data_IF_266226068316
#
_entry.id   IF_266226068316
#
_cell.length_a   1.000
_cell.length_b   1.000
_cell.length_c   1.000
_cell.angle_alpha   90.00
_cell.angle_beta   90.00
_cell.angle_gamma   90.00
#
_symmetry.space_group_name_H-M   'P 1'
#
loop_
_entity.id
_entity.type
_entity.pdbx_description
1 polymer ?
#
# COMPACT_ATOMS: atom_id res chain seq x y z
N UNK A 1 16.76 11.33 27.27
CA UNK A 1 15.06 11.10 27.79
C UNK A 1 14.82 12.37 28.55
N UNK A 2 13.21 13.25 27.67
CA UNK A 2 13.07 13.80 28.64
C UNK A 2 12.18 13.45 30.14
N UNK A 3 12.27 14.05 31.43
CA UNK A 3 12.18 13.58 32.43
C UNK A 3 10.37 12.76 32.46
N UNK A 4 10.36 11.70 32.85
CA UNK A 4 9.22 11.53 33.68
C UNK A 4 8.11 10.78 32.26
N UNK A 5 9.30 10.71 31.10
CA UNK A 5 8.36 9.81 29.79
C UNK A 5 8.83 7.93 29.86
N UNK A 6 7.69 7.30 29.90
CA UNK A 6 7.77 5.52 30.39
C UNK A 6 8.49 4.71 29.23
N UNK A 7 9.23 4.07 29.18
CA UNK A 7 9.70 3.12 28.03
C UNK A 7 8.86 2.96 27.39
N UNK A 8 9.10 2.73 25.34
CA UNK A 8 8.02 2.28 24.90
C UNK A 8 8.43 0.58 25.02
N UNK A 9 6.92 0.28 25.05
CA UNK A 9 7.18 -1.61 25.49
C UNK A 9 7.43 -2.11 24.81
N UNK A 10 8.56 -3.35 24.78
CA UNK A 10 9.06 -3.84 23.53
C UNK A 10 7.85 -4.98 22.80
N UNK A 11 6.83 -5.00 23.15
CA UNK A 11 5.91 -5.97 22.25
C UNK A 11 5.50 -4.95 21.28
N UNK A 12 5.37 -3.66 21.66
CA UNK A 12 4.81 -2.05 20.71
C UNK A 12 6.37 -2.02 19.74
N UNK A 13 7.05 -1.65 20.23
CA UNK A 13 8.68 -1.80 19.54
C UNK A 13 8.35 -2.83 18.49
N UNK A 14 8.69 -3.92 18.57
CA UNK A 14 8.38 -5.16 17.69
C UNK A 14 7.48 -5.16 16.91
N UNK A 15 6.35 -4.57 17.00
CA UNK A 15 5.19 -4.60 16.12
C UNK A 15 5.43 -3.70 15.13
N UNK A 16 5.98 -2.55 15.83
CA UNK A 16 6.64 -0.80 14.64
C UNK A 16 7.61 -1.52 14.07
N UNK A 17 8.82 -1.69 14.61
CA UNK A 17 9.69 -2.64 13.36
C UNK A 17 9.37 -3.76 12.40
N UNK A 18 8.60 -4.65 13.02
CA UNK A 18 7.70 -5.54 11.60
C UNK A 18 7.15 -5.04 10.87
N UNK A 19 6.26 -3.90 11.37
CA UNK A 19 5.78 -3.00 10.26
C UNK A 19 6.80 -2.52 9.33
N UNK A 20 7.61 -1.82 9.45
CA UNK A 20 8.78 -1.29 8.56
C UNK A 20 9.44 -1.85 7.93
N UNK A 21 9.65 -3.58 7.81
CA UNK A 21 10.58 -4.93 7.79
C UNK A 21 11.63 -4.34 8.16
N UNK A 22 11.75 -3.85 9.50
CA UNK A 22 13.67 -3.51 10.16
C UNK A 22 14.43 -2.61 9.51
N UNK A 23 13.24 -2.01 8.56
CA UNK A 23 14.03 -0.77 7.44
C UNK A 23 13.40 0.76 7.83
N UNK A 24 13.82 1.94 7.79
CA UNK A 24 13.60 3.06 7.58
C UNK A 24 12.36 2.97 6.94
N UNK A 25 11.15 3.98 7.42
CA UNK A 25 9.70 3.73 6.73
C UNK A 25 9.40 4.95 5.74
N UNK A 26 10.80 5.43 5.52
CA UNK A 26 11.20 6.48 4.17
C UNK A 26 11.17 5.49 2.80
N UNK A 27 10.54 5.45 1.99
CA UNK A 27 9.91 5.20 1.21
C UNK A 27 11.68 4.94 0.44
N UNK A 28 11.88 5.62 0.14
CA UNK A 28 13.25 5.72 -1.13
C UNK A 28 14.44 5.85 -0.23
N UNK A 29 14.40 5.61 1.68
CA UNK A 29 15.54 5.50 2.36
C UNK A 29 16.45 3.80 2.34
N UNK A 30 15.40 3.26 2.76
CA UNK A 30 15.46 1.54 3.04
C UNK A 30 16.42 1.16 3.92
N UNK A 31 17.22 2.07 4.93
CA UNK A 31 18.18 1.62 5.74
C UNK A 31 17.97 0.94 6.78
N UNK A 32 18.91 0.36 7.41
CA UNK A 32 18.93 -0.58 7.88
C UNK A 32 18.61 -0.50 9.92
N UNK A 33 19.77 0.24 10.07
CA UNK A 33 19.60 1.08 11.69
C UNK A 33 18.39 1.74 11.69
N UNK A 34 17.40 1.71 12.15
CA UNK A 34 16.08 2.34 12.68
C UNK A 34 16.08 2.85 14.78
N UNK A 35 15.39 3.83 14.86
CA UNK A 35 14.69 4.01 16.20
C UNK A 35 13.53 4.60 15.93
N UNK A 36 12.63 4.82 16.73
CA UNK A 36 10.94 4.51 16.66
C UNK A 36 11.35 5.89 17.02
N UNK A 37 10.39 6.84 16.06
CA UNK A 37 9.84 8.34 16.13
C UNK A 37 8.58 8.46 16.48
N UNK A 38 7.75 9.43 17.53
CA UNK A 38 6.19 9.75 17.20
C UNK A 38 6.12 11.08 16.17
N UNK A 39 4.77 10.64 15.58
CA UNK A 39 4.45 11.20 14.35
C UNK A 39 3.87 12.52 15.00
N UNK A 40 3.00 12.51 16.25
CA UNK A 40 2.38 13.72 17.25
C UNK A 40 3.41 13.61 18.40
N UNK A 41 3.93 14.48 18.76
CA UNK A 41 4.63 14.47 19.81
C UNK A 41 4.37 14.16 20.98
N UNK A 42 5.28 13.29 21.88
CA UNK A 42 4.83 13.03 23.22
C UNK A 42 4.17 14.15 23.78
N UNK A 43 4.40 15.22 24.23
CA UNK A 43 3.99 16.21 24.69
C UNK A 43 2.72 16.89 24.65
N UNK A 44 2.24 16.53 23.60
CA UNK A 44 0.56 16.13 23.26
C UNK A 44 -0.22 15.24 23.30
N UNK A 45 0.46 14.10 23.30
CA UNK A 45 -0.32 12.38 23.47
C UNK A 45 0.01 11.69 24.47
N UNK A 46 1.26 11.61 25.37
CA UNK A 46 1.48 10.95 26.66
C UNK A 46 1.18 9.91 26.42
N UNK A 47 1.09 9.32 25.39
CA UNK A 47 0.87 8.07 24.93
C UNK A 47 1.69 7.35 24.16
N UNK A 48 1.76 6.15 24.24
CA UNK A 48 2.55 5.21 22.96
C UNK A 48 1.89 4.42 22.72
N UNK A 49 1.34 4.50 20.99
CA UNK A 49 0.01 4.01 20.02
C UNK A 49 0.91 3.36 18.94
N UNK A 50 0.21 2.45 18.49
CA UNK A 50 1.08 2.19 17.28
C UNK A 50 1.22 2.85 15.97
N UNK A 51 -0.14 3.62 15.98
CA UNK A 51 -0.61 4.63 14.94
C UNK A 51 0.16 5.69 15.08
N UNK A 52 1.05 6.21 16.15
CA UNK A 52 1.66 7.51 16.23
C UNK A 52 2.67 6.54 16.60
N UNK A 53 3.46 5.64 16.03
CA UNK A 53 4.68 5.41 16.06
C UNK A 53 5.08 4.60 14.56
N UNK A 54 6.62 5.22 14.37
CA UNK A 54 7.13 4.77 12.43
C UNK A 54 8.92 4.55 13.40
N UNK A 55 9.41 3.43 11.94
CA UNK A 55 10.46 3.57 12.32
C UNK A 55 11.77 4.34 11.04
N UNK A 56 12.68 4.96 11.78
CA UNK A 56 13.55 5.61 10.60
C UNK A 56 14.74 5.66 11.02
N UNK A 57 15.85 5.82 9.89
CA UNK A 57 16.79 5.80 10.51
C UNK A 57 17.10 7.10 11.18
N UNK A 58 18.34 7.45 11.84
CA UNK A 58 19.00 8.41 12.51
C UNK A 58 18.77 9.76 11.24
N UNK A 59 19.17 9.49 10.41
CA UNK A 59 19.14 10.81 9.45
C UNK A 59 18.08 11.50 9.16
N UNK A 60 16.81 10.01 8.70
CA UNK A 60 15.80 10.75 8.62
C UNK A 60 14.68 11.17 9.47
N UNK A 61 15.00 10.94 11.34
CA UNK A 61 14.59 11.25 12.53
C UNK A 61 14.87 12.39 12.33
N UNK A 62 16.46 12.86 12.40
CA UNK A 62 17.04 14.41 12.23
C UNK A 62 16.12 15.23 11.17
N UNK A 63 15.92 14.80 10.32
CA UNK A 63 14.98 15.30 9.38
C UNK A 63 13.93 15.65 9.29
N UNK A 64 12.83 14.30 10.45
CA UNK A 64 11.71 14.95 10.67
C UNK A 64 11.59 15.88 12.10
N UNK A 65 12.78 15.54 12.95
CA UNK A 65 13.08 17.01 13.90
C UNK A 65 13.14 17.87 13.65
N UNK A 66 13.55 18.25 12.38
CA UNK A 66 13.84 19.56 11.71
C UNK A 66 12.74 20.22 10.89
N UNK A 67 11.54 19.55 11.14
CA UNK A 67 10.45 19.86 9.74
C UNK A 67 11.03 19.52 8.69
N UNK A 68 11.89 19.14 7.84
CA UNK A 68 12.00 19.11 6.46
C UNK A 68 11.30 18.01 5.88
N UNK A 69 10.68 16.93 6.92
CA UNK A 69 9.77 16.37 6.73
C UNK A 69 8.84 16.29 7.60
N UNK A 70 7.03 16.90 7.11
CA UNK A 70 6.44 17.31 7.52
C UNK A 70 5.59 16.30 8.51
N UNK A 71 5.01 16.62 9.31
CA UNK A 71 3.78 15.39 9.82
C UNK A 71 2.94 14.52 8.96
N UNK A 72 2.52 15.50 7.83
CA UNK A 72 1.36 14.84 7.30
C UNK A 72 2.15 13.84 6.15
N UNK A 73 2.99 14.21 6.15
CA UNK A 73 4.30 12.98 4.68
C UNK A 73 4.66 12.03 5.85
N UNK A 74 4.84 11.77 7.42
CA UNK A 74 4.80 10.70 8.12
C UNK A 74 3.59 10.02 8.22
N UNK A 75 2.53 10.78 8.68
CA UNK A 75 1.18 10.29 8.76
C UNK A 75 0.70 9.11 7.03
N UNK A 76 1.70 9.48 5.66
CA UNK A 76 1.16 9.28 5.03
C UNK A 76 2.46 7.94 4.73
N UNK A 77 3.59 8.16 5.70
CA UNK A 77 4.55 6.62 5.19
C UNK A 77 3.87 5.69 6.31
N UNK A 78 3.41 5.87 6.92
CA UNK A 78 2.94 4.90 8.34
C UNK A 78 1.58 4.12 7.95
N UNK A 79 1.10 5.27 7.31
CA UNK A 79 -0.87 4.56 6.37
C UNK A 79 0.14 3.42 5.48
N UNK A 80 1.19 3.92 4.24
CA UNK A 80 1.64 3.10 3.17
C UNK A 80 2.32 2.00 4.04
N UNK A 81 3.11 2.16 5.13
CA UNK A 81 3.27 1.17 5.72
C UNK A 81 2.29 -0.36 5.96
N UNK A 82 1.38 0.26 6.30
CA UNK A 82 -0.12 -0.75 6.73
C UNK A 82 -0.64 -1.48 5.70
N UNK A 83 -0.01 -0.77 4.37
CA UNK A 83 -1.01 -1.61 3.10
C UNK A 83 -0.50 -1.99 1.84
N UNK A 84 0.93 -1.53 2.15
CA UNK A 84 1.49 -2.01 0.85
C UNK A 84 3.02 -2.83 0.59
N UNK A 85 3.69 -2.59 1.77
CA UNK A 85 5.18 -3.23 1.67
C UNK A 85 5.22 -4.37 2.80
N UNK A 86 4.43 -4.99 3.53
CA UNK A 86 4.56 -6.39 4.61
C UNK A 86 3.70 -7.14 4.01
N UNK A 87 2.38 -6.51 3.56
CA UNK A 87 1.87 -7.70 3.05
C UNK A 87 1.29 -8.53 2.17
N UNK A 88 1.75 -7.94 0.97
CA UNK A 88 1.13 -8.20 -0.81
C UNK A 88 2.65 -8.09 -1.42
N UNK A 89 3.04 -9.27 -1.90
CA UNK A 89 4.09 -9.22 -3.42
C UNK A 89 4.03 -8.58 -4.34
N UNK A 90 5.14 -8.35 -5.11
CA UNK A 90 5.27 -7.72 -6.20
C UNK A 90 4.05 -7.73 -7.29
N UNK A 91 3.65 -8.92 -7.35
CA UNK A 91 2.18 -9.06 -8.57
C UNK A 91 1.05 -8.83 -7.90
N UNK A 92 1.13 -9.04 -6.64
CA UNK A 92 -0.41 -8.49 -5.92
C UNK A 92 -0.48 -7.22 -6.05
N UNK A 93 0.65 -6.46 -5.75
CA UNK A 93 0.97 -4.71 -5.40
C UNK A 93 0.33 -4.38 -7.30
N UNK A 94 1.03 -4.82 -7.70
CA UNK A 94 0.75 -4.38 -9.15
C UNK A 94 -0.67 -4.22 -9.91
N UNK A 95 -1.43 -5.65 -9.06
CA UNK A 95 -2.89 -6.05 -9.74
C UNK A 95 -3.67 -4.90 -9.18
N UNK A 96 -3.37 -4.74 -6.88
CA UNK A 96 -4.24 -3.77 -6.59
C UNK A 96 -3.88 -2.55 -7.60
N UNK A 97 -2.39 -2.08 -7.88
CA UNK A 97 -2.51 -0.90 -8.45
C UNK A 97 -3.55 -0.72 -9.94
N UNK A 98 -3.80 -1.85 -10.90
CA UNK A 98 -4.53 -1.95 -11.69
C UNK A 98 -5.78 -1.66 -11.66
N UNK A 99 -6.49 -2.34 -10.42
CA UNK A 99 -7.96 -2.08 -10.12
C UNK A 99 -7.96 -0.80 -9.46
N UNK A 100 -6.92 -0.25 -8.97
CA UNK A 100 -7.28 1.26 -7.90
C UNK A 100 -7.02 2.27 -9.33
N UNK A 101 -6.62 2.35 -10.62
CA UNK A 101 -6.42 3.06 -12.00
C UNK A 101 -7.79 2.58 -12.70
N UNK A 102 -8.13 1.59 -12.76
CA UNK A 102 -9.68 1.86 -13.46
C UNK A 102 -10.72 0.90 -12.49
N UNK A 103 -11.57 1.85 -12.06
CA UNK A 103 -12.24 0.91 -10.82
C UNK A 103 -13.59 0.42 -11.76
N UNK A 104 -13.77 0.49 -13.17
CA UNK A 104 -14.62 -0.67 -13.92
C UNK A 104 -14.17 -2.28 -13.87
N UNK A 105 -12.64 -2.26 -13.99
CA UNK A 105 -12.18 -3.73 -13.66
C UNK A 105 -12.89 -4.20 -12.50
N UNK A 106 -13.39 -5.36 -12.90
CA UNK A 106 -14.23 -6.36 -11.97
C UNK A 106 -13.32 -7.95 -11.81
N UNK A 107 -12.75 -8.51 -12.88
CA UNK A 107 -12.18 -9.40 -12.76
C UNK A 107 -10.65 -9.28 -13.14
N UNK A 108 -10.20 -10.42 -13.13
CA UNK A 108 -8.51 -10.15 -14.53
C UNK A 108 -8.18 -11.94 -14.23
N UNK A 109 -8.66 -11.81 -15.59
CA UNK A 109 -7.40 -13.68 -16.10
C UNK A 109 -6.24 -13.50 -15.58
N UNK A 110 -5.73 -15.27 -14.46
CA UNK A 110 -4.21 -15.13 -14.59
C UNK A 110 -4.06 -16.71 -15.10
N UNK A 111 -2.66 -17.34 -15.58
CA UNK A 111 -2.41 -18.33 -16.03
C UNK A 111 -2.76 -19.41 -14.63
N UNK A 112 -2.69 -20.66 -14.82
CA UNK A 112 -2.67 -21.45 -13.81
C UNK A 112 -1.82 -21.84 -12.66
N UNK A 113 -2.34 -22.01 -12.07
CA UNK A 113 -1.44 -21.93 -10.12
C UNK A 113 -0.63 -20.55 -9.97
N UNK A 114 -1.50 -19.61 -10.20
CA UNK A 114 -1.58 -18.25 -10.01
C UNK A 114 -1.79 -18.05 -8.78
N UNK A 115 -2.21 -19.21 -7.84
CA UNK A 115 -2.93 -18.99 -6.32
C UNK A 115 -2.00 -18.77 -5.18
N UNK A 116 -0.78 -19.22 -5.92
CA UNK A 116 0.69 -18.71 -5.08
C UNK A 116 0.82 -17.42 -5.00
N UNK A 117 0.49 -16.58 -6.32
CA UNK A 117 0.98 -15.35 -6.59
C UNK A 117 0.10 -14.50 -6.03
N UNK A 118 -1.86 -14.98 -5.70
CA UNK A 118 -2.51 -14.04 -5.55
C UNK A 118 -3.04 -14.15 -4.12
N UNK A 119 -2.41 -15.49 -3.09
CA UNK A 119 -2.22 -15.72 -1.90
C UNK A 119 -3.02 -14.84 -0.74
N UNK A 120 -2.16 -13.88 -0.63
CA UNK A 120 -2.26 -12.75 0.18
C UNK A 120 -3.64 -12.16 -0.32
N UNK A 121 -3.75 -11.46 -1.24
CA UNK A 121 -5.38 -10.69 -1.72
C UNK A 121 -6.16 -12.07 -1.66
N UNK A 122 -6.13 -13.38 -1.83
CA UNK A 122 -7.09 -13.94 -1.47
C UNK A 122 -7.43 -14.22 -0.06
N UNK A 123 -6.61 -14.63 0.46
CA UNK A 123 -6.67 -14.67 2.57
C UNK A 123 -7.08 -13.80 2.62
N UNK A 124 -6.73 -12.63 2.60
CA UNK A 124 -7.36 -11.01 2.95
C UNK A 124 -9.11 -10.82 2.96
N UNK A 125 -9.05 -11.61 1.35
CA UNK A 125 -10.60 -11.62 1.09
C UNK A 125 -10.71 -9.81 0.10
N UNK A 126 -9.53 -9.85 -0.26
CA UNK A 126 -9.19 -8.75 -1.04
C UNK A 126 -10.14 -9.00 -2.75
N UNK A 127 -9.52 -10.52 -2.91
CA UNK A 127 -10.11 -11.20 -4.36
C UNK A 127 -10.75 -12.60 -3.91
N UNK A 128 -11.56 -12.86 -4.71
CA UNK A 128 -12.40 -14.31 -4.92
C UNK A 128 -11.75 -14.93 -6.39
N UNK A 129 -11.35 -16.05 -6.18
CA UNK A 129 -10.37 -17.18 -7.01
C UNK A 129 -11.68 -17.90 -7.54
N UNK A 130 -12.32 -17.56 -8.83
CA UNK A 130 -13.47 -18.44 -10.02
C UNK A 130 -12.69 -19.44 -10.67
N UNK A 131 -13.22 -20.36 -10.56
CA UNK A 131 -12.50 -21.35 -11.76
C UNK A 131 -13.86 -21.31 -12.65
N UNK A 132 -13.26 -21.46 -14.23
CA UNK A 132 -14.03 -21.10 -14.99
C UNK A 132 -13.59 -22.92 -15.32
N UNK A 133 -15.00 -23.18 -15.02
CA UNK A 133 -15.10 -24.83 -15.83
C UNK A 133 -15.35 -24.96 -17.36
N UNK A 134 -15.69 -23.60 -18.00
CA UNK A 134 -16.57 -23.94 -19.29
C UNK A 134 -15.25 -23.32 -19.78
N UNK A 135 -15.38 -23.65 -21.32
CA UNK A 135 -14.11 -23.18 -22.05
C UNK A 135 -14.81 -22.14 -22.53
N UNK A 136 -14.95 -20.90 -22.15
CA UNK A 136 -15.00 -19.66 -23.00
C UNK A 136 -15.63 -18.80 -21.96
N UNK A 137 -14.97 -17.38 -22.48
CA UNK A 137 -15.02 -16.10 -21.56
C UNK A 137 -16.71 -15.78 -22.26
N UNK A 138 -17.94 -15.91 -21.73
CA UNK A 138 -18.77 -14.38 -22.38
C UNK A 138 -18.55 -13.02 -21.88
N UNK A 139 -18.14 -12.59 -23.54
CA UNK A 139 -18.80 -10.89 -23.42
C UNK A 139 -19.80 -10.57 -23.88
N UNK A 140 -21.01 -10.10 -23.16
CA UNK A 140 -21.61 -9.19 -23.48
C UNK A 140 -21.65 -7.86 -23.65
N UNK A 141 -21.32 -6.93 -25.27
CA UNK A 141 -21.61 -5.97 -25.64
C UNK A 141 -22.67 -5.22 -25.60
N UNK A 142 -22.53 -3.90 -24.48
CA UNK A 142 -23.71 -2.84 -24.53
C UNK A 142 -25.07 -3.17 -26.01
N UNK A 143 -24.60 -3.41 -26.91
CA UNK A 143 -25.90 -3.36 -27.98
C UNK A 143 -26.47 -4.56 -27.76
N UNK A 144 -26.38 -5.69 -26.51
CA UNK A 144 -26.85 -6.75 -27.03
C UNK A 144 -26.34 -7.76 -27.59
N UNK A 145 -25.34 -7.58 -28.40
CA UNK A 145 -24.43 -8.84 -29.13
C UNK A 145 -23.59 -9.79 -27.55
N UNK A 146 -23.62 -10.79 -28.19
CA UNK A 146 -22.67 -11.67 -27.42
C UNK A 146 -21.56 -12.55 -28.16
N UNK A 147 -20.77 -12.32 -27.29
CA UNK A 147 -18.91 -13.05 -28.05
C UNK A 147 -19.07 -14.37 -27.05
N UNK A 148 -18.75 -15.54 -26.99
CA UNK A 148 -17.96 -16.16 -26.47
C UNK A 148 -16.73 -16.61 -27.05
N UNK A 149 -15.59 -16.24 -26.15
CA UNK A 149 -14.17 -15.99 -25.91
C UNK A 149 -13.86 -17.37 -25.99
N UNK A 150 -13.93 -18.09 -26.64
CA UNK A 150 -12.92 -19.63 -26.17
C UNK A 150 -11.07 -19.38 -26.13
N UNK A 151 -10.57 -19.22 -24.98
CA UNK A 151 -9.47 -19.69 -24.91
C UNK A 151 -8.94 -21.12 -24.70
N UNK A 152 -7.73 -21.31 -25.67
CA UNK A 152 -7.06 -22.37 -25.40
C UNK A 152 -6.00 -22.63 -24.68
N UNK A 153 -6.93 -22.56 -23.46
CA UNK A 153 -5.84 -23.34 -22.22
C UNK A 153 -6.61 -22.85 -20.98
N UNK A 154 -7.01 -23.47 -20.14
CA UNK A 154 -7.40 -23.28 -18.42
C UNK A 154 -6.74 -21.87 -18.14
N UNK A 155 -7.62 -21.49 -17.67
CA UNK A 155 -7.19 -19.77 -16.83
C UNK A 155 -8.28 -19.86 -15.53
N UNK A 156 -7.42 -19.19 -14.96
CA UNK A 156 -7.83 -18.91 -12.97
C UNK A 156 -8.42 -17.48 -13.14
N UNK A 157 -10.10 -17.23 -12.77
CA UNK A 157 -10.31 -15.79 -13.07
C UNK A 157 -10.23 -15.20 -11.45
N UNK A 158 -9.73 -13.78 -11.10
CA UNK A 158 -9.72 -13.18 -10.16
C UNK A 158 -10.16 -12.45 -9.87
N UNK A 159 -11.59 -12.57 -9.14
CA UNK A 159 -12.70 -11.19 -9.05
C UNK A 159 -12.69 -10.11 -7.56
N UNK A 160 -12.79 -9.11 -7.56
CA UNK A 160 -12.03 -8.49 -6.53
C UNK A 160 -13.88 -8.41 -5.71
N UNK A 161 -13.33 -8.29 -4.72
CA UNK A 161 -14.97 -8.28 -3.58
C UNK A 161 -14.99 -6.69 -3.53
N UNK A 162 -16.31 -6.53 -2.56
CA UNK A 162 -16.39 -4.90 -2.40
C UNK A 162 -15.27 -4.72 -1.34
N UNK A 163 -14.95 -5.11 -0.22
CA UNK A 163 -13.64 -5.41 1.05
C UNK A 163 -12.66 -4.84 -0.33
N UNK A 164 -11.99 -5.70 -1.39
CA UNK A 164 -10.97 -5.05 -2.09
C UNK A 164 -11.31 -3.88 -3.19
N UNK A 165 -13.03 -3.51 -3.13
CA UNK A 165 -13.17 -2.43 -3.89
C UNK A 165 -12.31 -0.91 -2.97
N UNK A 166 -13.41 -1.16 -1.71
CA UNK A 166 -13.04 -0.17 -0.70
C UNK A 166 -11.51 0.05 -0.56
N UNK A 167 -10.37 -1.14 -0.50
CA UNK A 167 -9.32 -0.99 -0.36
C UNK A 167 -8.56 -0.32 -1.13
N UNK A 168 -8.86 -0.48 -2.69
CA UNK A 168 -8.19 0.31 -3.89
C UNK A 168 -8.75 1.12 -4.01
N UNK A 169 -9.74 2.01 -4.12
CA UNK A 169 -10.23 3.29 -3.86
C UNK A 169 -9.54 3.96 -3.02
N UNK A 170 -8.93 3.57 -1.39
CA UNK A 170 -8.33 4.25 -0.44
C UNK A 170 -6.88 4.16 -1.09
N UNK A 171 -6.24 3.46 -1.42
CA UNK A 171 -5.22 3.04 -2.49
C UNK A 171 -5.03 4.68 -3.45
N UNK A 172 -5.74 4.08 -4.36
CA UNK A 172 -5.71 5.87 -5.47
C UNK A 172 -6.15 6.80 -4.52
N UNK A 173 -6.56 6.91 -4.06
CA UNK A 173 -7.22 8.79 -3.04
C UNK A 173 -5.20 9.06 -2.32
N UNK A 174 -4.64 7.95 -2.06
CA UNK A 174 -3.42 8.04 -1.38
C UNK A 174 -2.43 8.79 -2.37
N UNK A 175 -2.47 7.74 -3.52
CA UNK A 175 -1.67 8.42 -4.84
C UNK A 175 -1.62 9.50 -5.55
N UNK A 176 -3.08 9.63 -5.47
CA UNK A 176 -3.52 11.09 -5.63
C UNK A 176 -2.96 12.13 -5.48
N UNK A 177 -2.78 11.81 -3.92
CA UNK A 177 -1.87 13.00 -3.28
C UNK A 177 -0.35 13.14 -3.05
N UNK A 178 0.06 11.82 -3.93
CA UNK A 178 1.71 12.04 -4.77
C UNK A 178 1.72 12.60 -6.28
N UNK A 179 0.93 12.59 -6.99
CA UNK A 179 0.52 13.72 -7.88
C UNK A 179 0.71 15.01 -7.63
N UNK A 180 0.27 15.90 -6.57
CA UNK A 180 0.48 17.41 -6.51
C UNK A 180 1.56 17.80 -5.14
N UNK A 181 2.57 18.25 -5.73
CA UNK A 181 2.96 19.72 -5.92
C UNK A 181 3.38 19.85 -7.34
N UNK A 182 2.91 20.86 -8.18
CA UNK A 182 3.34 21.40 -9.33
C UNK A 182 5.07 21.58 -9.32
N UNK A 183 5.59 20.63 -9.26
CA UNK A 183 7.41 21.54 -9.56
C UNK A 183 7.24 21.82 -11.23
N UNK A 184 7.15 23.17 -11.57
CA UNK A 184 7.57 23.62 -12.57
C UNK A 184 8.72 23.75 -12.56
N UNK A 185 9.61 22.88 -13.36
CA UNK A 185 10.96 22.65 -13.74
C UNK A 185 11.54 23.54 -14.81
N UNK A 186 10.69 24.07 -15.73
CA UNK A 186 10.97 24.99 -16.90
C UNK A 186 10.71 26.09 -16.61
N UNK A 187 11.09 26.89 -16.12
CA UNK A 187 10.99 27.99 -16.07
C UNK A 187 12.37 29.10 -15.53
N UNK A 188 13.36 28.68 -16.69
CA UNK A 188 14.81 28.97 -16.82
C UNK A 188 14.72 30.26 -17.86
N UNK A 189 14.08 31.20 -17.74
CA UNK A 189 14.46 32.40 -18.27
C UNK A 189 14.56 33.83 -17.08
N UNK A 190 16.17 33.79 -16.95
CA UNK A 190 17.11 34.78 -17.22
C UNK A 190 18.73 34.78 -16.85
N UNK A 191 19.81 35.57 -16.75
CA UNK A 191 19.27 36.97 -17.56
C UNK A 191 18.72 36.71 -19.15
#
# INVERSE_FOLDING_TARGET
MPEGRPAIPTALKRSVLVEAGHRCAIPTCKATTTELAHIISWEKTRSHTFENLIALCPNCHTRFDKGEIDRKSMEQYKFNLGIIKSRYGEIERRILVIFATDPSITIIGMPLASDVAMLYLVNDGLFRREFDQSNGFGLTVPNGASAIIDFTGKQEFYTITDKGREFVRRLAEAEKLEVNPPFDFWDRERP
#
